data_IF_200750578556
#
_entry.id   IF_200750578556
#
_cell.length_a   1.000
_cell.length_b   1.000
_cell.length_c   1.000
_cell.angle_alpha   90.00
_cell.angle_beta   90.00
_cell.angle_gamma   90.00
#
_symmetry.space_group_name_H-M   'P 1'
#
loop_
_entity.id
_entity.type
_entity.pdbx_description
1 polymer ?
#
# COMPACT_ATOMS: atom_id res chain seq x y z
N UNK A 1 38.88 -12.97 15.20
CA UNK A 1 38.59 -11.81 14.71
C UNK A 1 38.24 -10.96 15.77
N UNK A 2 38.86 -9.78 15.71
CA UNK A 2 38.61 -8.17 16.40
C UNK A 2 37.04 -8.10 15.52
N UNK A 3 36.76 -7.51 16.74
CA UNK A 3 35.20 -6.94 16.27
C UNK A 3 35.38 -5.75 15.39
N UNK A 4 35.90 -5.04 15.64
CA UNK A 4 35.94 -4.09 14.53
C UNK A 4 36.76 -4.30 13.36
N UNK A 5 37.75 -5.21 12.73
CA UNK A 5 37.60 -6.17 11.22
C UNK A 5 36.59 -6.29 10.75
N UNK A 6 34.87 -6.82 11.43
CA UNK A 6 34.05 -7.32 10.35
C UNK A 6 33.01 -5.74 10.68
N UNK A 7 33.80 -4.52 11.13
CA UNK A 7 32.99 -3.57 10.30
C UNK A 7 33.65 -2.73 9.16
N UNK A 8 34.81 -3.43 8.98
CA UNK A 8 35.14 -2.83 7.33
C UNK A 8 34.26 -3.34 5.85
N UNK A 9 34.09 -1.71 5.22
CA UNK A 9 33.41 -1.58 3.86
C UNK A 9 34.61 -2.10 2.99
N UNK A 10 33.51 -2.46 1.68
CA UNK A 10 34.40 -2.02 0.67
C UNK A 10 34.11 -1.22 -0.46
N UNK A 11 34.85 -0.65 -1.46
CA UNK A 11 34.55 0.88 -1.93
C UNK A 11 33.14 1.31 -2.37
N UNK A 12 32.19 0.05 -2.50
CA UNK A 12 30.43 0.65 -2.21
C UNK A 12 30.28 0.37 -1.00
N UNK A 13 31.16 0.54 0.07
CA UNK A 13 29.96 0.84 1.49
C UNK A 13 29.55 -0.23 1.85
N UNK A 14 29.79 -1.84 1.11
CA UNK A 14 28.71 -3.02 1.99
C UNK A 14 30.11 -3.39 3.17
N UNK A 15 29.40 -3.92 4.09
CA UNK A 15 30.22 -4.47 5.00
C UNK A 15 29.91 -6.06 4.38
N UNK A 16 30.71 -6.87 5.38
CA UNK A 16 30.19 -8.72 4.64
C UNK A 16 29.27 -8.95 5.17
N UNK A 17 28.19 -8.36 5.88
CA UNK A 17 26.97 -9.04 6.55
C UNK A 17 26.17 -8.51 5.55
N UNK A 18 26.19 -7.23 4.97
CA UNK A 18 25.68 -6.65 4.11
C UNK A 18 25.23 -7.98 2.96
N UNK A 19 26.26 -7.88 2.42
CA UNK A 19 26.91 -8.98 0.87
C UNK A 19 26.31 -10.47 1.60
N UNK A 20 25.99 -10.66 3.03
CA UNK A 20 25.87 -12.16 3.22
C UNK A 20 24.20 -11.82 3.36
N UNK A 21 23.84 -10.77 3.47
CA UNK A 21 22.17 -10.28 3.63
C UNK A 21 21.56 -10.31 2.01
N UNK A 22 22.48 -9.98 1.35
CA UNK A 22 21.69 -10.14 0.13
C UNK A 22 21.97 -11.09 -0.47
N UNK A 23 22.92 -11.87 -0.65
CA UNK A 23 22.96 -13.24 -0.76
C UNK A 23 21.78 -14.67 -0.44
N UNK A 24 20.72 -14.51 1.06
CA UNK A 24 20.47 -15.23 1.90
C UNK A 24 21.64 -16.30 2.51
N UNK A 25 22.77 -15.63 2.94
CA UNK A 25 23.46 -16.72 3.71
C UNK A 25 23.11 -16.53 4.91
N UNK A 26 22.05 -17.28 5.80
CA UNK A 26 22.19 -17.11 7.22
C UNK A 26 23.12 -17.63 7.87
N UNK A 27 23.69 -18.88 7.74
CA UNK A 27 24.81 -18.93 8.83
C UNK A 27 25.72 -18.10 9.00
N UNK A 28 26.33 -17.49 8.00
CA UNK A 28 27.30 -16.34 8.13
C UNK A 28 26.75 -15.01 8.11
N UNK A 29 25.49 -14.29 8.61
CA UNK A 29 24.72 -13.57 9.47
C UNK A 29 24.40 -14.36 10.67
N UNK A 30 24.57 -15.11 10.64
CA UNK A 30 24.02 -15.49 12.43
C UNK A 30 25.53 -15.30 13.00
N UNK A 31 26.35 -15.78 12.40
CA UNK A 31 27.96 -15.72 13.01
C UNK A 31 28.28 -14.27 13.29
N UNK A 32 28.23 -13.44 12.48
CA UNK A 32 28.79 -12.10 12.30
C UNK A 32 27.98 -11.18 13.13
N UNK A 33 26.77 -11.00 13.18
CA UNK A 33 25.80 -10.91 14.23
C UNK A 33 25.79 -11.22 15.66
N UNK A 34 25.89 -12.57 15.97
CA UNK A 34 26.59 -12.61 17.43
C UNK A 34 27.88 -12.06 17.77
N UNK A 35 28.79 -12.20 17.13
CA UNK A 35 30.17 -11.31 16.99
C UNK A 35 30.23 -10.01 17.22
N UNK A 36 29.37 -9.41 16.59
CA UNK A 36 28.96 -7.40 16.86
C UNK A 36 27.46 -7.28 16.05
N UNK A 37 26.65 -7.30 16.95
CA UNK A 37 25.32 -6.27 16.56
C UNK A 37 25.38 -5.37 15.67
N UNK A 38 26.46 -4.53 16.08
CA UNK A 38 26.20 -2.62 15.19
C UNK A 38 26.74 -3.15 13.56
N UNK A 39 26.79 -4.79 13.33
CA UNK A 39 26.41 -4.45 11.87
C UNK A 39 25.33 -4.59 11.22
N UNK A 40 24.37 -4.72 11.88
CA UNK A 40 23.31 -4.81 11.56
C UNK A 40 22.48 -3.20 11.36
N UNK A 41 23.34 -2.21 11.94
CA UNK A 41 23.02 -0.71 11.65
C UNK A 41 24.44 0.02 10.45
N UNK A 42 25.29 -0.85 10.24
CA UNK A 42 26.30 -0.18 9.26
C UNK A 42 25.62 -0.26 7.96
N UNK A 43 25.01 1.09 7.28
CA UNK A 43 24.67 1.36 5.83
C UNK A 43 25.37 0.74 4.92
N UNK A 44 25.60 0.34 3.65
CA UNK A 44 25.74 -0.12 2.43
C UNK A 44 25.39 0.49 1.64
N UNK A 45 25.13 -0.11 0.27
CA UNK A 45 25.17 0.67 -1.04
C UNK A 45 24.81 2.29 -1.10
N UNK A 46 26.46 2.90 -0.76
CA UNK A 46 26.68 3.87 -0.83
C UNK A 46 26.38 4.59 0.38
N UNK A 47 25.93 3.71 1.42
CA UNK A 47 25.23 4.05 2.31
C UNK A 47 23.85 4.81 2.63
N UNK A 48 23.07 4.33 1.77
CA UNK A 48 21.64 4.62 1.35
C UNK A 48 20.64 3.53 2.14
N UNK A 49 21.67 2.35 2.56
CA UNK A 49 20.56 1.29 2.63
C UNK A 49 21.09 0.15 3.73
N UNK A 50 20.29 -0.37 4.49
CA UNK A 50 20.12 -0.92 5.88
C UNK A 50 20.38 -2.33 5.52
N UNK A 51 21.49 -3.43 6.25
CA UNK A 51 21.34 -5.02 5.77
C UNK A 51 20.28 -5.46 6.00
N UNK A 52 18.98 -5.06 6.38
CA UNK A 52 17.87 -5.89 6.46
C UNK A 52 17.13 -5.53 5.56
N UNK A 53 17.04 -4.35 4.61
CA UNK A 53 16.22 -3.59 3.52
C UNK A 53 16.98 -4.51 2.42
N UNK A 54 18.26 -4.98 2.71
CA UNK A 54 18.86 -5.46 1.33
C UNK A 54 18.36 -6.93 1.39
N UNK A 55 18.54 -7.42 2.35
CA UNK A 55 17.82 -8.52 2.67
C UNK A 55 15.87 -9.32 2.50
N UNK A 56 15.17 -8.06 2.59
CA UNK A 56 14.35 -7.78 2.24
C UNK A 56 13.98 -8.11 0.64
N UNK A 57 14.84 -6.71 -0.10
CA UNK A 57 14.99 -6.74 -1.35
C UNK A 57 14.95 -7.98 -2.46
N UNK A 58 15.88 -8.96 -1.58
CA UNK A 58 15.78 -10.04 -2.40
C UNK A 58 15.82 -11.29 -1.86
N UNK A 59 14.22 -11.19 -1.01
CA UNK A 59 13.53 -12.29 -0.55
C UNK A 59 13.69 -12.48 0.34
N UNK A 60 15.14 -12.75 1.09
CA UNK A 60 15.79 -14.09 2.15
C UNK A 60 14.74 -13.94 3.26
N UNK A 61 13.44 -14.32 3.43
CA UNK A 61 12.72 -14.55 4.56
C UNK A 61 13.23 -15.06 5.71
N UNK A 62 14.30 -15.78 5.51
CA UNK A 62 14.88 -16.48 7.41
C UNK A 62 16.06 -15.59 7.80
N UNK A 63 16.94 -14.89 6.89
CA UNK A 63 17.83 -13.51 7.08
C UNK A 63 16.71 -12.84 7.57
N UNK A 64 16.14 -12.25 6.89
CA UNK A 64 14.89 -10.84 7.08
C UNK A 64 14.14 -10.80 8.69
N UNK A 65 13.93 -12.38 9.09
CA UNK A 65 13.46 -12.44 10.00
C UNK A 65 14.21 -12.99 11.25
N UNK A 66 15.17 -13.69 11.00
CA UNK A 66 16.20 -13.38 12.21
C UNK A 66 17.39 -12.05 12.41
N UNK A 67 17.34 -11.13 11.34
CA UNK A 67 17.74 -9.44 11.60
C UNK A 67 16.81 -8.84 12.37
N UNK A 68 15.92 -9.51 12.09
CA UNK A 68 14.35 -8.18 12.36
C UNK A 68 14.16 -8.63 13.98
N UNK A 69 14.30 -9.86 14.81
CA UNK A 69 14.63 -10.13 15.50
C UNK A 69 16.00 -9.58 16.58
N UNK A 70 17.02 -9.45 16.11
CA UNK A 70 17.71 -8.79 16.61
C UNK A 70 18.06 -7.50 16.17
N UNK A 71 17.08 -6.63 15.62
CA UNK A 71 17.51 -4.96 15.63
C UNK A 71 16.60 -4.29 16.55
N UNK A 72 16.17 -5.17 17.50
CA UNK A 72 15.68 -4.06 19.06
C UNK A 72 14.41 -2.88 18.36
N UNK A 73 13.87 -4.02 17.78
CA UNK A 73 12.47 -3.17 16.81
C UNK A 73 12.76 -2.23 15.89
N UNK A 74 13.92 -1.80 15.50
CA UNK A 74 14.46 -0.77 14.43
C UNK A 74 14.87 0.42 15.40
N UNK A 75 14.57 0.10 16.67
CA UNK A 75 14.82 1.26 17.80
C UNK A 75 16.30 2.22 17.88
N UNK A 76 17.26 1.37 17.40
CA UNK A 76 18.17 2.29 17.22
C UNK A 76 18.43 3.52 16.41
N UNK A 77 18.96 4.93 16.64
CA UNK A 77 19.12 6.35 16.46
C UNK A 77 19.24 6.02 14.86
N UNK A 78 20.11 5.17 14.52
CA UNK A 78 20.54 5.08 12.79
C UNK A 78 19.39 4.69 11.69
N UNK A 79 17.77 4.10 12.40
CA UNK A 79 17.07 4.07 11.39
C UNK A 79 15.93 5.24 11.51
N UNK A 80 16.40 5.88 10.35
CA UNK A 80 15.11 6.83 10.06
C UNK A 80 13.94 6.51 9.90
N UNK A 81 12.80 7.44 10.14
CA UNK A 81 11.10 6.68 9.10
C UNK A 81 11.47 6.88 7.74
N UNK A 82 11.60 7.20 7.14
CA UNK A 82 12.15 6.92 5.89
C UNK A 82 12.81 5.88 5.45
N UNK A 83 14.03 5.21 6.11
CA UNK A 83 13.91 3.98 5.91
C UNK A 83 13.55 2.61 6.59
N UNK A 84 12.71 3.21 7.52
CA UNK A 84 11.81 2.40 8.05
C UNK A 84 10.23 2.03 6.91
N UNK A 85 10.20 3.24 6.34
CA UNK A 85 9.14 3.34 5.57
C UNK A 85 9.82 2.34 4.66
N UNK A 86 10.29 2.54 3.67
CA UNK A 86 11.11 1.32 2.57
C UNK A 86 11.21 -0.01 2.95
N UNK A 87 11.76 -0.45 4.34
CA UNK A 87 11.82 -1.61 4.93
C UNK A 87 10.32 -2.30 4.54
N UNK A 88 9.48 -1.25 5.38
CA UNK A 88 8.08 -1.93 5.96
C UNK A 88 6.98 -2.08 4.04
N UNK A 89 7.66 -1.21 3.10
CA UNK A 89 7.06 -1.47 1.81
C UNK A 89 7.45 -2.92 1.17
N UNK A 90 9.06 -2.75 1.32
CA UNK A 90 9.44 -3.87 0.75
C UNK A 90 9.24 -5.15 1.33
N UNK A 91 8.97 -4.75 2.91
CA UNK A 91 8.34 -6.45 2.80
C UNK A 91 6.60 -6.83 3.19
N UNK A 92 5.99 -5.66 2.88
CA UNK A 92 4.70 -5.85 1.82
C UNK A 92 4.99 -6.71 0.68
N UNK A 93 5.67 -6.07 -0.22
CA UNK A 93 5.88 -6.83 -1.85
C UNK A 93 6.43 -7.87 -1.64
N UNK A 94 7.09 -8.33 -0.87
CA UNK A 94 7.79 -9.82 -0.34
C UNK A 94 6.93 -10.35 0.12
N UNK A 95 5.58 -9.94 0.38
CA UNK A 95 4.66 -11.21 1.03
C UNK A 95 5.22 -11.46 3.26
N UNK A 96 6.34 -10.78 3.39
CA UNK A 96 6.99 -10.55 4.73
C UNK A 96 5.57 -10.36 5.84
N UNK A 97 4.25 -10.55 5.79
CA UNK A 97 3.74 -10.07 6.81
C UNK A 97 3.77 -10.30 8.11
N UNK A 98 4.35 -10.92 8.65
CA UNK A 98 4.89 -11.27 9.97
C UNK A 98 5.63 -10.00 10.36
N UNK A 99 6.63 -9.30 9.54
CA UNK A 99 7.77 -8.41 9.72
C UNK A 99 6.97 -7.30 9.91
N UNK A 100 6.22 -7.01 8.45
CA UNK A 100 5.38 -5.78 8.30
C UNK A 100 4.70 -5.47 9.75
N UNK A 101 4.17 -6.50 10.07
CA UNK A 101 3.34 -6.44 10.99
C UNK A 101 3.78 -5.60 12.25
N UNK A 102 4.80 -6.45 12.81
CA UNK A 102 5.35 -5.97 14.11
C UNK A 102 6.09 -4.33 13.72
N UNK A 103 6.49 -4.42 12.47
CA UNK A 103 7.27 -2.74 12.28
C UNK A 103 6.20 -1.79 12.26
N UNK A 104 4.72 -1.83 12.08
CA UNK A 104 3.49 -1.41 12.15
C UNK A 104 3.05 -1.55 12.74
N UNK A 105 3.12 -2.29 13.60
CA UNK A 105 2.59 -2.49 15.25
C UNK A 105 3.72 -1.48 16.35
N UNK A 106 4.75 -1.22 15.94
CA UNK A 106 5.83 -0.68 16.53
C UNK A 106 5.73 0.76 15.71
N UNK A 107 5.88 0.96 14.83
CA UNK A 107 5.69 2.42 14.13
C UNK A 107 4.07 2.83 13.34
N UNK A 108 2.99 3.21 13.87
CA UNK A 108 1.80 3.10 13.10
C UNK A 108 1.95 4.36 12.10
N UNK A 109 2.32 5.14 11.98
CA UNK A 109 2.29 6.11 10.87
C UNK A 109 3.02 5.98 9.84
N UNK A 110 4.14 4.87 9.57
CA UNK A 110 4.31 4.24 8.55
C UNK A 110 3.57 3.24 7.53
N UNK A 111 2.41 2.88 8.48
CA UNK A 111 1.42 2.38 7.52
C UNK A 111 0.68 2.64 6.54
N UNK A 112 0.82 3.87 6.27
CA UNK A 112 -0.30 4.97 5.50
C UNK A 112 0.00 4.76 3.65
N UNK A 113 -0.77 5.26 2.97
CA UNK A 113 -0.44 5.30 1.34
C UNK A 113 -0.20 4.37 0.83
N UNK A 114 1.34 4.31 0.33
CA UNK A 114 1.95 3.43 -0.68
C UNK A 114 1.74 2.37 0.30
N UNK A 115 1.66 1.92 1.74
CA UNK A 115 1.99 0.53 1.82
C UNK A 115 0.23 -0.27 2.10
N UNK A 116 -0.60 0.96 2.06
CA UNK A 116 -2.12 0.35 1.54
C UNK A 116 -2.16 -0.10 -0.13
N UNK A 117 -1.53 1.14 -0.85
CA UNK A 117 -1.52 0.49 -1.88
C UNK A 117 -1.15 -0.95 -2.91
N UNK A 118 -0.11 -1.26 -2.38
CA UNK A 118 0.31 -2.32 -2.45
C UNK A 118 -0.27 -3.57 -1.80
N UNK A 119 -1.32 -3.74 -0.33
CA UNK A 119 -1.90 -4.67 -0.43
C UNK A 119 -3.38 -3.96 -0.89
N UNK A 120 -3.62 -3.38 -1.82
CA UNK A 120 -5.04 -3.74 -2.08
C UNK A 120 -4.72 -4.41 -3.61
N UNK A 121 -3.32 -4.28 -4.31
CA UNK A 121 -3.02 -5.12 -5.53
C UNK A 121 -2.81 -6.77 -4.81
N UNK A 122 -2.52 -7.13 -3.97
CA UNK A 122 -2.48 -8.37 -3.77
C UNK A 122 -3.90 -9.07 -2.74
N UNK A 123 -4.77 -9.52 -3.96
CA UNK A 123 -5.99 -10.14 -3.18
C UNK A 123 -5.62 -11.65 -2.46
N UNK A 124 -4.80 -11.65 -2.85
CA UNK A 124 -4.24 -13.58 -1.88
C UNK A 124 -3.72 -13.35 -1.12
N UNK A 125 -3.45 -11.95 -0.48
CA UNK A 125 -2.40 -12.23 0.83
C UNK A 125 -3.85 -12.16 1.95
N UNK A 126 -5.24 -11.91 0.99
CA UNK A 126 -6.39 -11.24 2.08
C UNK A 126 -7.35 -12.57 2.00
N UNK A 127 -6.63 -13.23 0.93
CA UNK A 127 -7.36 -15.04 1.02
C UNK A 127 -7.09 -16.23 1.87
N UNK A 128 -5.83 -16.13 2.14
CA UNK A 128 -5.06 -16.86 2.90
C UNK A 128 -5.44 -16.25 4.42
N UNK A 129 -5.79 -15.34 4.60
CA UNK A 129 -5.86 -14.66 6.23
C UNK A 129 -7.47 -15.23 6.73
N UNK A 130 -7.33 -15.87 7.03
CA UNK A 130 -8.87 -16.30 7.97
C UNK A 130 -8.51 -15.54 8.69
N UNK A 131 -9.66 -14.95 9.47
CA UNK A 131 -10.52 -14.46 10.65
C UNK A 131 -9.93 -13.89 11.87
N UNK A 132 -8.72 -14.82 12.06
CA UNK A 132 -8.16 -14.74 13.80
C UNK A 132 -6.87 -13.43 13.74
N UNK A 133 -6.84 -13.17 12.89
CA UNK A 133 -5.43 -11.92 12.60
C UNK A 133 -6.29 -10.51 12.51
N UNK A 134 -7.68 -10.76 12.24
CA UNK A 134 -8.15 -9.28 11.49
C UNK A 134 -9.18 -8.96 13.54
N UNK A 135 -9.13 -9.26 14.56
CA UNK A 135 -9.09 -9.38 15.71
C UNK A 135 -8.02 -8.45 16.51
N UNK A 136 -6.57 -8.95 15.86
CA UNK A 136 -5.29 -8.15 16.32
C UNK A 136 -5.52 -6.53 15.86
N UNK A 137 -5.69 -6.93 14.24
CA UNK A 137 -5.72 -5.57 13.90
C UNK A 137 -6.58 -4.24 14.24
N UNK A 138 -7.66 -4.73 14.51
CA UNK A 138 -8.87 -3.63 15.53
C UNK A 138 -7.50 -2.66 16.26
N UNK A 139 -6.83 -2.95 16.88
CA UNK A 139 -5.68 -2.24 17.69
C UNK A 139 -4.96 -1.25 17.07
N UNK A 140 -5.11 -1.14 16.15
CA UNK A 140 -4.89 -0.21 14.54
C UNK A 140 -5.31 1.28 14.64
N UNK A 141 -6.40 1.11 14.16
CA UNK A 141 -7.16 2.43 13.91
C UNK A 141 -7.18 3.54 14.88
N UNK A 142 -6.73 3.52 15.75
CA UNK A 142 -6.98 4.92 17.02
C UNK A 142 -5.93 5.81 16.33
N UNK A 143 -4.49 6.11 15.93
CA UNK A 143 -3.45 6.70 15.80
C UNK A 143 -3.09 6.73 13.88
N UNK A 144 -3.50 6.48 13.27
CA UNK A 144 -4.05 6.59 11.89
C UNK A 144 -4.77 7.85 11.29
N UNK A 145 -5.87 7.61 12.28
CA UNK A 145 -7.22 8.15 11.94
C UNK A 145 -6.82 10.04 12.45
N UNK A 146 -5.72 10.63 13.35
CA UNK A 146 -5.28 11.97 13.48
C UNK A 146 -4.63 12.62 12.28
N UNK A 147 -3.80 11.60 11.86
CA UNK A 147 -3.35 12.68 10.71
C UNK A 147 -3.43 12.76 9.34
N UNK A 148 -4.26 11.37 9.15
CA UNK A 148 -4.99 11.61 7.69
C UNK A 148 -6.39 13.00 7.27
N UNK A 149 -6.51 13.45 8.64
CA UNK A 149 -7.68 14.56 8.67
C UNK A 149 -6.54 15.41 8.60
N UNK A 150 -5.46 15.83 9.33
CA UNK A 150 -4.69 17.29 8.91
C UNK A 150 -4.47 17.39 7.47
N UNK A 151 -4.84 18.10 7.04
CA UNK A 151 -4.96 19.38 5.70
C UNK A 151 -3.34 19.51 5.92
N UNK A 152 -2.42 20.04 5.07
CA UNK A 152 -1.37 20.92 5.48
C UNK A 152 -1.88 22.21 4.87
N UNK A 153 -2.52 23.17 5.89
CA UNK A 153 -2.06 24.39 5.91
C UNK A 153 -1.12 24.64 4.93
N UNK A 154 -1.16 25.80 3.78
CA UNK A 154 -0.67 26.07 2.64
C UNK A 154 0.31 26.90 3.34
N UNK A 155 1.50 26.73 4.04
CA UNK A 155 2.51 27.27 3.91
C UNK A 155 3.46 27.63 2.70
N UNK A 156 3.40 28.43 1.99
CA UNK A 156 4.38 28.65 0.90
C UNK A 156 5.53 28.71 1.83
N UNK A 157 6.85 27.37 1.04
CA UNK A 157 8.09 27.16 1.19
C UNK A 157 9.17 27.92 0.45
N UNK A 158 9.58 29.13 0.42
CA UNK A 158 10.61 29.86 -0.73
C UNK A 158 11.78 28.48 -0.76
N UNK A 159 12.07 28.82 -2.35
CA UNK A 159 12.60 27.78 -2.42
C UNK A 159 14.33 28.19 -2.01
N UNK A 160 15.15 27.53 -1.59
CA UNK A 160 16.71 27.84 -1.52
C UNK A 160 17.38 26.95 -2.62
N UNK A 161 17.90 28.12 -3.47
CA UNK A 161 18.59 27.72 -4.70
C UNK A 161 19.55 26.92 -4.32
N UNK A 162 20.36 25.93 -4.46
CA UNK A 162 21.50 24.92 -4.89
C UNK A 162 22.21 24.58 -5.93
N UNK A 163 22.71 25.58 -6.36
CA UNK A 163 23.70 24.92 -7.76
C UNK A 163 24.51 24.32 -7.89
N UNK A 164 25.19 24.27 -9.13
CA UNK A 164 26.86 23.21 -9.36
C UNK A 164 26.69 21.72 -9.18
N UNK A 165 26.52 21.45 -10.19
CA UNK A 165 27.37 20.13 -11.16
C UNK A 165 28.33 19.31 -10.64
N UNK A 166 28.44 18.31 -10.76
CA UNK A 166 29.21 17.57 -11.73
C UNK A 166 29.16 15.93 -11.44
N UNK A 167 29.09 15.39 -12.54
CA UNK A 167 28.70 13.91 -13.17
C UNK A 167 29.49 12.82 -12.12
N UNK A 168 28.81 11.80 -12.37
CA UNK A 168 29.39 10.68 -13.03
C UNK A 168 28.53 9.74 -13.10
N UNK A 169 28.09 9.17 -14.45
CA UNK A 169 26.61 8.18 -14.82
C UNK A 169 27.33 6.69 -14.28
N UNK A 170 27.01 6.35 -13.47
CA UNK A 170 27.03 4.37 -13.50
C UNK A 170 26.11 3.93 -12.86
N UNK A 171 25.33 3.10 -14.16
CA UNK A 171 23.82 2.64 -14.15
C UNK A 171 24.33 1.11 -13.72
N UNK A 172 23.60 0.97 -12.91
CA UNK A 172 23.46 -0.57 -11.61
C UNK A 172 22.35 -0.68 -10.67
N UNK A 173 21.69 0.02 -10.47
CA UNK A 173 20.17 -0.27 -9.90
C UNK A 173 19.60 0.71 -9.77
N UNK A 174 18.73 0.57 -11.00
CA UNK A 174 17.44 1.97 -11.86
C UNK A 174 16.28 1.97 -10.29
N UNK A 175 16.66 2.38 -10.00
CA UNK A 175 15.73 2.77 -8.34
C UNK A 175 14.72 3.95 -9.03
N UNK A 176 13.41 3.50 -10.04
CA UNK A 176 12.60 4.82 -10.54
C UNK A 176 12.26 6.00 -9.15
N UNK A 177 12.84 7.09 -9.25
CA UNK A 177 11.83 8.07 -8.24
C UNK A 177 10.56 7.80 -7.87
N UNK A 178 10.27 7.47 -7.27
CA UNK A 178 8.81 7.20 -6.21
C UNK A 178 7.90 8.70 -7.03
N UNK A 179 7.02 8.09 -7.87
CA UNK A 179 6.10 9.72 -8.25
C UNK A 179 5.56 10.68 -7.04
N UNK A 180 6.08 11.66 -7.00
CA UNK A 180 5.84 12.97 -5.76
C UNK A 180 4.18 13.35 -6.40
N UNK A 181 3.45 12.35 -7.30
CA UNK A 181 2.05 12.81 -7.57
C UNK A 181 1.19 12.39 -6.60
N UNK A 182 0.60 13.46 -6.18
CA UNK A 182 -0.22 13.42 -4.81
C UNK A 182 -1.59 13.06 -4.97
N UNK A 183 -1.59 12.22 -5.96
CA UNK A 183 -3.11 11.27 -6.13
C UNK A 183 -3.98 11.69 -4.82
N UNK A 184 -5.34 11.56 -4.57
CA UNK A 184 -6.22 11.07 -3.78
C UNK A 184 -5.83 9.60 -2.87
N UNK A 185 -5.98 9.76 -1.70
CA UNK A 185 -5.83 8.23 -1.46
C UNK A 185 -6.74 6.95 -1.68
N UNK A 186 -7.80 7.88 -2.13
CA UNK A 186 -9.30 7.20 -2.82
C UNK A 186 -9.12 6.70 -3.63
N UNK A 187 -8.68 7.66 -4.88
CA UNK A 187 -7.86 7.42 -6.29
C UNK A 187 -7.49 6.46 -6.35
N UNK A 188 -6.04 6.22 -5.51
CA UNK A 188 -5.30 5.24 -5.28
C UNK A 188 -6.20 3.62 -4.78
N UNK A 189 -6.85 3.74 -3.78
CA UNK A 189 -7.64 2.80 -3.71
C UNK A 189 -8.23 2.02 -4.79
N UNK A 190 -9.40 3.11 -5.39
CA UNK A 190 -9.82 2.97 -6.51
C UNK A 190 -9.47 2.39 -7.37
N UNK A 191 -8.04 3.09 -7.64
CA UNK A 191 -7.08 2.43 -8.96
C UNK A 191 -6.51 1.46 -8.76
N UNK A 192 -6.23 0.69 -7.87
CA UNK A 192 -5.67 -0.69 -7.14
C UNK A 192 -7.04 -1.84 -7.34
N UNK A 193 -8.23 -0.81 -7.31
CA UNK A 193 -9.63 -1.76 -7.71
C UNK A 193 -10.10 -2.95 -8.31
N UNK A 194 -8.82 -3.21 -9.39
CA UNK A 194 -8.66 -4.67 -10.14
C UNK A 194 -8.75 -5.49 -9.92
N UNK A 195 -8.63 -6.11 -8.63
CA UNK A 195 -9.43 -7.49 -7.66
C UNK A 195 -9.28 -7.61 -6.44
N UNK A 196 -9.29 -6.83 -5.62
CA UNK A 196 -9.44 -7.26 -4.17
C UNK A 196 -10.32 -6.68 -3.29
N UNK A 197 -11.41 -7.39 -3.50
CA UNK A 197 -12.68 -6.90 -3.15
C UNK A 197 -12.47 -6.71 -1.31
N UNK A 198 -12.04 -7.93 -0.74
CA UNK A 198 -12.08 -8.40 0.84
C UNK A 198 -10.58 -7.28 1.12
N UNK A 199 -9.84 -6.83 0.79
CA UNK A 199 -9.13 -5.73 1.32
C UNK A 199 -10.27 -4.59 1.65
N UNK A 200 -10.80 -4.13 0.28
CA UNK A 200 -11.75 -3.10 0.16
C UNK A 200 -13.09 -3.26 1.57
N UNK A 201 -13.58 -4.09 1.70
CA UNK A 201 -14.62 -5.03 3.15
C UNK A 201 -13.87 -4.10 3.92
N UNK A 202 -12.88 -4.97 4.27
CA UNK A 202 -11.96 -4.97 5.56
C UNK A 202 -11.45 -3.28 6.03
N UNK A 203 -11.63 -2.59 4.95
CA UNK A 203 -10.72 -0.96 5.54
C UNK A 203 -12.24 -0.35 5.48
N UNK A 204 -13.11 -0.50 4.77
CA UNK A 204 -14.42 0.39 4.98
C UNK A 204 -14.96 0.14 6.99
N UNK A 205 -14.58 -1.57 7.17
CA UNK A 205 -14.99 -1.66 8.23
C UNK A 205 -14.28 -1.52 9.58
N UNK A 206 -12.55 -1.27 9.10
CA UNK A 206 -11.54 -0.65 9.92
C UNK A 206 -12.13 0.88 10.04
N UNK A 207 -12.74 1.41 8.47
CA UNK A 207 -12.12 3.05 8.78
C UNK A 207 -13.77 3.20 8.09
N UNK A 208 -14.59 3.74 8.49
CA UNK A 208 -16.33 3.56 8.18
C UNK A 208 -16.60 4.85 7.05
N UNK A 209 -15.63 5.87 7.77
CA UNK A 209 -15.81 7.39 7.33
C UNK A 209 -15.34 7.14 5.96
N UNK A 210 -14.19 6.38 5.55
CA UNK A 210 -14.29 5.93 3.89
C UNK A 210 -15.12 5.94 3.10
N UNK A 211 -16.43 5.54 3.76
CA UNK A 211 -17.43 5.81 2.68
C UNK A 211 -17.98 7.14 2.06
N UNK A 212 -17.62 8.16 2.81
CA UNK A 212 -18.40 9.80 2.45
C UNK A 212 -16.70 10.34 1.33
N UNK A 213 -15.62 9.72 1.06
CA UNK A 213 -14.74 10.00 0.49
C UNK A 213 -14.95 10.01 -0.93
N UNK A 214 -14.47 10.89 -1.06
CA UNK A 214 -14.77 11.10 -3.11
C UNK A 214 -13.55 11.04 -3.86
N UNK A 215 -12.67 10.80 -4.90
CA UNK A 215 -11.90 10.55 -6.09
C UNK A 215 -11.77 11.70 -6.32
N UNK A 216 -11.16 12.16 -7.41
CA UNK A 216 -10.73 13.26 -8.37
C UNK A 216 -12.16 13.86 -9.36
N UNK A 217 -12.73 12.57 -9.48
CA UNK A 217 -14.03 13.01 -10.37
C UNK A 217 -15.75 13.14 -9.63
N UNK A 218 -15.13 12.93 -8.04
CA UNK A 218 -16.28 13.43 -7.53
C UNK A 218 -17.14 11.92 -6.89
N UNK A 219 -16.91 10.75 -7.37
CA UNK A 219 -17.03 9.61 -7.33
C UNK A 219 -16.36 9.09 -5.67
N UNK A 220 -17.69 8.36 -5.01
CA UNK A 220 -17.22 7.75 -3.82
C UNK A 220 -16.54 6.00 -4.41
N UNK A 221 -16.48 5.30 -3.44
CA UNK A 221 -16.21 4.06 -3.71
C UNK A 221 -17.02 3.11 -4.34
N UNK A 222 -18.37 3.40 -3.73
CA UNK A 222 -19.80 2.73 -4.50
C UNK A 222 -20.17 3.20 -6.00
N UNK A 223 -19.46 4.15 -6.26
CA UNK A 223 -19.71 4.76 -7.90
C UNK A 223 -18.39 4.05 -8.48
N UNK A 224 -17.70 4.09 -8.02
CA UNK A 224 -16.35 2.88 -8.67
C UNK A 224 -16.71 1.39 -8.52
N UNK A 225 -17.46 1.72 -7.61
CA UNK A 225 -18.12 -0.34 -7.50
C UNK A 225 -18.69 -1.08 -8.54
N UNK A 226 -20.04 0.17 -8.58
CA UNK A 226 -21.04 0.20 -9.48
C UNK A 226 -20.78 0.30 -11.13
N UNK A 227 -19.50 0.90 -11.09
CA UNK A 227 -18.79 1.11 -12.58
C UNK A 227 -18.30 -0.36 -12.90
N UNK A 228 -17.82 -0.60 -12.48
CA UNK A 228 -16.87 -1.77 -12.64
C UNK A 228 -17.79 -3.18 -12.30
N UNK A 229 -18.65 -2.80 -11.50
CA UNK A 229 -19.49 -4.21 -11.67
C UNK A 229 -18.85 -5.23 -10.14
N UNK A 230 -18.39 -4.31 -9.05
CA UNK A 230 -18.12 -5.29 -8.04
C UNK A 230 -18.95 -5.10 -6.77
N UNK A 231 -19.96 -6.28 -7.22
CA UNK A 231 -21.32 -6.75 -6.43
C UNK A 231 -20.80 -6.84 -4.89
N UNK A 232 -19.02 -7.36 -4.44
CA UNK A 232 -19.06 -7.39 -3.00
C UNK A 232 -19.33 -5.87 -2.16
N UNK A 233 -18.83 -4.65 -2.73
CA UNK A 233 -18.15 -3.67 -2.37
C UNK A 233 -20.22 -2.99 -2.49
N UNK A 234 -20.75 -3.15 -3.57
CA UNK A 234 -22.11 -2.45 -3.54
C UNK A 234 -22.72 -3.44 -2.51
N UNK A 235 -22.54 -4.28 -2.70
CA UNK A 235 -23.84 -5.13 -1.33
C UNK A 235 -23.15 -4.68 -0.04
N UNK A 236 -22.38 -4.10 0.57
CA UNK A 236 -22.12 -2.88 1.51
C UNK A 236 -22.80 -1.74 1.59
N UNK A 237 -23.70 -1.29 0.37
CA UNK A 237 -24.74 -0.27 1.02
C UNK A 237 -25.78 -0.75 1.78
N UNK A 238 -26.10 -2.06 1.30
CA UNK A 238 -27.40 -2.64 2.06
C UNK A 238 -26.83 -2.78 3.61
N UNK A 239 -25.63 -3.33 3.66
CA UNK A 239 -25.34 -3.64 5.38
C UNK A 239 -24.97 -2.43 6.23
N UNK A 240 -24.75 -1.03 5.31
CA UNK A 240 -24.50 0.11 5.86
C UNK A 240 -26.05 0.86 6.27
N UNK A 241 -26.87 0.26 6.02
CA UNK A 241 -28.47 0.42 6.48
C UNK A 241 -29.13 2.53 5.69
N UNK A 242 -29.17 3.38 7.02
CA UNK A 242 -29.89 4.51 6.13
C UNK A 242 -28.55 4.97 5.61
N UNK A 243 -27.37 4.86 6.07
CA UNK A 243 -25.91 5.57 5.29
C UNK A 243 -26.05 6.05 4.07
N UNK A 244 -26.30 4.87 3.18
CA UNK A 244 -27.26 4.79 1.64
C UNK A 244 -27.36 5.83 1.26
N UNK A 245 -29.01 5.99 2.01
CA UNK A 245 -29.45 7.22 1.52
C UNK A 245 -29.24 8.42 1.15
N UNK A 246 -27.62 8.93 1.86
CA UNK A 246 -26.73 9.99 2.04
C UNK A 246 -25.51 9.31 0.41
N UNK A 247 -25.41 8.38 0.38
CA UNK A 247 -24.21 8.37 -0.96
C UNK A 247 -25.23 7.90 -2.14
N UNK A 248 -26.18 7.25 -2.58
CA UNK A 248 -27.51 7.74 -3.64
C UNK A 248 -27.43 8.42 -4.27
N UNK A 249 -27.40 10.15 -3.65
CA UNK A 249 -27.74 10.94 -4.49
C UNK A 249 -26.98 11.62 -4.67
N UNK A 250 -25.35 11.19 -4.57
CA UNK A 250 -24.14 12.29 -5.21
C UNK A 250 -23.76 11.71 -6.22
N UNK A 251 -23.04 12.64 -7.16
CA UNK A 251 -23.01 12.87 -8.52
C UNK A 251 -21.62 13.12 -8.97
N UNK A 252 -20.84 12.63 -9.91
CA UNK A 252 -19.96 12.92 -10.23
C UNK A 252 -19.66 14.22 -10.89
N UNK A 253 -18.64 14.86 -11.47
CA UNK A 253 -17.88 15.94 -11.41
C UNK A 253 -18.41 16.35 -13.25
N UNK A 254 -19.64 15.43 -13.95
CA UNK A 254 -20.30 15.50 -14.76
C UNK A 254 -21.68 15.39 -14.48
N UNK A 255 -22.45 15.26 -13.68
CA UNK A 255 -23.47 15.06 -12.56
C UNK A 255 -24.19 13.71 -13.41
N UNK A 256 -23.54 12.64 -13.27
CA UNK A 256 -23.78 11.20 -13.13
C UNK A 256 -24.47 10.67 -11.87
N UNK A 257 -24.99 10.10 -11.54
CA UNK A 257 -24.96 9.20 -10.42
C UNK A 257 -24.81 8.38 -10.71
N UNK A 258 -24.73 6.98 -9.62
CA UNK A 258 -24.25 5.68 -9.97
C UNK A 258 -25.01 5.03 -11.47
N UNK A 259 -26.64 5.00 -11.26
CA UNK A 259 -27.60 4.45 -12.60
C UNK A 259 -26.73 4.80 -13.88
N UNK A 260 -25.82 6.42 -13.96
CA UNK A 260 -25.27 6.70 -15.75
C UNK A 260 -24.06 6.36 -15.56
N UNK A 261 -23.33 5.92 -14.57
CA UNK A 261 -22.19 5.38 -14.83
C UNK A 261 -22.38 3.87 -15.24
N UNK A 262 -23.21 3.11 -14.81
CA UNK A 262 -23.68 1.41 -15.21
C UNK A 262 -23.86 1.40 -16.22
N UNK A 263 -25.04 2.52 -17.16
CA UNK A 263 -24.93 2.70 -18.56
C UNK A 263 -23.56 2.84 -19.54
N UNK A 264 -23.07 3.88 -18.87
CA UNK A 264 -21.42 4.39 -19.65
C UNK A 264 -20.71 3.56 -19.83
N UNK A 265 -20.59 2.22 -19.03
CA UNK A 265 -19.55 1.30 -18.89
C UNK A 265 -19.77 0.18 -19.73
N UNK A 266 -21.29 -0.09 -19.93
CA UNK A 266 -21.78 -0.78 -20.58
C UNK A 266 -22.07 -0.83 -21.84
N UNK A 267 -21.59 0.31 -22.62
CA UNK A 267 -21.41 1.20 -23.63
C UNK A 267 -19.78 1.09 -24.01
N UNK A 268 -19.24 1.32 -23.49
CA UNK A 268 -17.75 1.09 -23.79
C UNK A 268 -17.71 -0.24 -23.98
N UNK A 269 -17.54 -1.51 -22.77
CA UNK A 269 -17.54 -2.75 -23.14
C UNK A 269 -18.28 -3.38 -24.25
N UNK A 270 -19.26 -2.82 -24.82
CA UNK A 270 -19.91 -3.43 -26.18
C UNK A 270 -18.90 -2.89 -27.44
N UNK A 271 -18.10 -1.87 -27.37
CA UNK A 271 -17.27 -1.42 -28.32
C UNK A 271 -16.38 -2.46 -28.31
N UNK A 272 -15.75 -3.29 -27.92
CA UNK A 272 -14.36 -3.71 -27.64
C UNK A 272 -14.98 -5.17 -27.74
N UNK A 273 -15.96 -5.71 -27.91
CA UNK A 273 -15.92 -7.38 -27.93
C UNK A 273 -17.38 -7.62 -29.15
N UNK A 274 -17.39 -9.13 -30.07
CA UNK A 274 -18.41 -8.87 -31.23
C UNK A 274 -18.75 -9.71 -30.71
N UNK A 275 -18.44 -11.18 -29.78
CA UNK A 275 -18.64 -12.83 -29.52
C UNK A 275 -19.51 -12.34 -28.04
N UNK A 276 -20.51 -13.10 -28.23
CA UNK A 276 -21.48 -13.71 -26.53
C UNK A 276 -22.53 -12.52 -26.64
N UNK A 277 -22.96 -11.42 -27.12
CA UNK A 277 -23.55 -10.16 -26.81
C UNK A 277 -24.88 -10.46 -26.34
N UNK A 278 -25.54 -11.66 -26.78
CA UNK A 278 -27.09 -11.22 -25.78
C UNK A 278 -26.44 -11.79 -24.53
N UNK A 279 -25.74 -12.53 -24.15
CA UNK A 279 -25.84 -12.81 -22.50
C UNK A 279 -25.11 -12.26 -21.42
N UNK A 280 -23.97 -11.14 -22.76
CA UNK A 280 -23.20 -10.07 -21.50
C UNK A 280 -24.39 -9.01 -22.02
N UNK A 281 -25.88 -8.40 -22.42
CA UNK A 281 -26.62 -7.43 -22.68
C UNK A 281 -27.68 -8.15 -21.78
N UNK A 282 -27.82 -9.66 -21.40
CA UNK A 282 -28.70 -9.80 -20.47
C UNK A 282 -27.99 -9.34 -19.07
N UNK A 283 -27.10 -9.52 -18.69
CA UNK A 283 -26.23 -9.42 -17.27
C UNK A 283 -26.10 -8.19 -17.28
N UNK A 284 -25.58 -6.98 -18.20
CA UNK A 284 -25.51 -5.70 -17.74
C UNK A 284 -26.91 -5.27 -17.47
N UNK A 285 -28.14 -6.09 -18.25
CA UNK A 285 -29.34 -5.06 -17.81
C UNK A 285 -30.02 -5.86 -16.43
N UNK A 286 -29.41 -7.01 -16.36
CA UNK A 286 -30.06 -7.13 -14.84
C UNK A 286 -29.38 -6.27 -13.36
N UNK A 287 -27.94 -6.13 -13.63
CA UNK A 287 -27.42 -5.23 -13.13
C UNK A 287 -28.15 -3.77 -13.08
N UNK A 288 -28.15 -3.47 -14.19
CA UNK A 288 -28.72 -1.93 -14.30
C UNK A 288 -29.99 -1.73 -13.65
N UNK A 289 -30.98 -3.25 -13.31
CA UNK A 289 -32.11 -2.84 -12.69
C UNK A 289 -32.24 -3.01 -11.41
N UNK A 290 -30.34 -4.25 -10.56
CA UNK A 290 -30.27 -4.17 -9.44
C UNK A 290 -29.62 -2.48 -8.48
N UNK A 291 -29.32 -1.50 -9.61
CA UNK A 291 -28.82 -0.28 -9.42
C UNK A 291 -29.74 0.51 -9.74
N UNK A 292 -30.97 0.19 -10.39
CA UNK A 292 -32.15 1.55 -10.14
C UNK A 292 -32.71 1.14 -9.24
N UNK A 293 -32.98 0.05 -8.70
CA UNK A 293 -33.93 -0.34 -7.38
C UNK A 293 -33.10 -0.17 -6.31
N UNK A 294 -32.26 0.28 -6.05
CA UNK A 294 -31.08 0.84 -5.25
C UNK A 294 -31.23 2.89 -4.73
N UNK A 295 -31.45 3.34 -6.01
CA UNK A 295 -31.52 4.87 -6.21
C UNK A 295 -33.21 5.19 -6.48
N UNK A 296 -33.34 6.03 -5.32
CA UNK A 296 -34.71 6.56 -5.60
C UNK A 296 -35.36 6.93 -6.84
N UNK A 297 -36.69 6.48 -7.26
CA UNK A 297 -37.12 7.56 -8.21
C UNK A 297 -37.36 9.03 -8.88
N UNK A 298 -37.03 9.47 -7.43
CA UNK A 298 -37.03 11.44 -7.44
C UNK A 298 -35.73 11.77 -7.49
N UNK A 299 -34.39 11.27 -7.83
CA UNK A 299 -33.25 11.98 -8.36
C UNK A 299 -32.63 11.75 -9.59
#
# INVERSE_FOLDING_TARGET
>A
MQTANLELQNKSYNTALYLAAAAGNIKAVKIMVEKNKALLTIAGGNRKMMPLYVATLYGNKDVVKYMYNHSNNLRDGRWMPLNRGWLLLKCVENDMFDVALKIVTTYPDLGTGSVLEVLARKPEAFREMKLNVISRTIRWGKNLYSEMLSTPQRSQIENPEVGGESGLEDSSLGLEPFPEKRTSMIDRIIKSEFGNREFVVELIWLYPDLIWKVDENNQSIFHVAVAHRHEGIYNLLYEIGSMKDLISPLRDRNDNNMLHLVGKCAKQKRLEDVSGVALKVQRELLWFKEVEAMIPPAY
#
